data_IF_094845222894
#
_entry.id   IF_094845222894
#
_cell.length_a   1.000
_cell.length_b   1.000
_cell.length_c   1.000
_cell.angle_alpha   90.00
_cell.angle_beta   90.00
_cell.angle_gamma   90.00
#
_symmetry.space_group_name_H-M   'P 1'
#
loop_
_entity.id
_entity.type
_entity.pdbx_description
1 polymer ?
#
# COMPACT_ATOMS: atom_id res chain seq x y z
N UNK A 1 6.04 57.25 -29.42
CA UNK A 1 4.92 56.88 -29.13
C UNK A 1 4.85 55.30 -29.20
N UNK A 2 5.09 55.26 -30.59
CA UNK A 2 5.43 54.01 -30.95
C UNK A 2 6.18 52.80 -30.40
N UNK A 3 7.26 52.72 -29.79
CA UNK A 3 8.09 52.23 -29.23
C UNK A 3 7.44 51.98 -27.72
N UNK A 4 6.26 52.97 -26.83
CA UNK A 4 6.43 52.44 -25.98
C UNK A 4 4.93 51.25 -25.69
N UNK A 5 3.98 50.99 -26.60
CA UNK A 5 3.26 50.42 -26.97
C UNK A 5 4.08 48.92 -27.06
N UNK A 6 4.68 48.69 -27.65
CA UNK A 6 5.90 47.09 -27.73
C UNK A 6 6.19 47.12 -27.04
N UNK A 7 6.53 47.63 -26.13
CA UNK A 7 7.29 47.28 -24.97
C UNK A 7 6.42 46.48 -23.65
N UNK A 8 4.76 47.45 -23.58
CA UNK A 8 3.97 47.16 -22.90
C UNK A 8 3.06 45.57 -23.11
N UNK A 9 3.34 45.64 -24.97
CA UNK A 9 2.58 44.51 -25.11
C UNK A 9 3.77 43.00 -25.03
N UNK A 10 5.20 43.47 -25.12
CA UNK A 10 5.50 42.17 -24.66
C UNK A 10 5.82 41.88 -23.32
N UNK A 11 5.91 43.24 -22.52
CA UNK A 11 5.76 42.72 -20.47
C UNK A 11 4.59 41.85 -20.69
N UNK A 12 3.32 42.33 -21.35
CA UNK A 12 1.78 41.75 -21.21
C UNK A 12 1.93 40.12 -21.89
N UNK A 13 2.80 40.04 -23.03
CA UNK A 13 2.87 38.66 -23.07
C UNK A 13 3.69 37.90 -22.86
N UNK A 14 5.07 38.32 -21.74
CA UNK A 14 5.38 38.07 -20.98
C UNK A 14 4.85 37.32 -19.46
N UNK A 15 3.83 37.83 -18.97
CA UNK A 15 2.91 37.20 -17.51
C UNK A 15 2.23 36.32 -18.07
N UNK A 16 1.63 36.10 -19.32
CA UNK A 16 0.51 35.50 -19.66
C UNK A 16 1.22 34.00 -19.95
N UNK A 17 2.61 33.46 -20.00
CA UNK A 17 3.32 32.22 -19.58
C UNK A 17 3.21 31.32 -18.35
N UNK A 18 2.54 31.77 -17.46
CA UNK A 18 2.22 30.69 -16.55
C UNK A 18 1.42 30.11 -16.19
N UNK A 19 0.87 28.59 -16.36
CA UNK A 19 -0.34 27.93 -16.32
C UNK A 19 -0.75 28.17 -14.58
N UNK A 20 -1.65 28.52 -14.56
CA UNK A 20 -2.77 28.42 -13.46
C UNK A 20 -3.12 26.82 -12.84
N UNK A 21 -2.62 26.34 -11.91
CA UNK A 21 -3.46 25.00 -11.85
C UNK A 21 -4.53 25.55 -10.73
N UNK A 22 -5.84 25.19 -11.21
CA UNK A 22 -7.31 25.07 -10.82
C UNK A 22 -7.07 23.56 -10.23
N UNK A 23 -7.42 23.58 -9.16
CA UNK A 23 -7.87 22.14 -8.30
C UNK A 23 -9.47 21.89 -8.87
N UNK A 24 -9.47 20.42 -9.30
CA UNK A 24 -10.73 19.67 -10.13
C UNK A 24 -11.82 20.26 -8.39
N UNK A 25 -12.84 20.37 -9.41
CA UNK A 25 -14.05 20.56 -8.30
C UNK A 25 -14.87 19.30 -8.54
N UNK A 26 -14.67 18.57 -7.01
CA UNK A 26 -15.11 17.27 -7.20
C UNK A 26 -16.52 17.52 -6.49
N UNK A 27 -17.73 17.00 -7.42
CA UNK A 27 -18.77 17.46 -6.53
C UNK A 27 -19.10 15.99 -5.71
N UNK A 28 -19.00 16.48 -4.12
CA UNK A 28 -19.48 15.85 -3.10
C UNK A 28 -20.93 15.45 -2.53
N UNK A 29 -21.59 14.97 -2.28
CA UNK A 29 -23.03 14.58 -1.84
C UNK A 29 -22.75 15.50 -1.00
N UNK A 30 -24.15 15.97 -0.10
CA UNK A 30 -24.53 17.10 1.00
C UNK A 30 -24.35 15.61 2.23
N UNK A 31 -24.61 14.37 1.84
CA UNK A 31 -25.09 13.51 2.62
C UNK A 31 -24.58 12.46 2.36
N UNK A 32 -24.80 11.21 3.35
CA UNK A 32 -25.29 9.64 3.05
C UNK A 32 -26.29 9.15 2.69
N UNK A 33 -27.08 8.68 2.33
CA UNK A 33 -28.44 7.82 2.26
C UNK A 33 -28.78 7.48 3.55
N UNK A 34 -28.18 6.89 3.98
CA UNK A 34 -28.57 6.96 6.17
C UNK A 34 -27.61 7.37 6.74
N UNK A 35 -27.50 8.65 6.44
CA UNK A 35 -26.47 9.34 7.40
C UNK A 35 -27.15 10.40 8.32
N UNK A 36 -28.82 10.15 8.18
CA UNK A 36 -29.85 10.64 9.85
C UNK A 36 -28.70 10.16 11.11
N UNK A 37 -27.96 10.79 12.10
CA UNK A 37 -28.33 10.42 13.06
C UNK A 37 -26.31 10.42 13.57
N UNK A 38 -25.25 10.45 12.58
CA UNK A 38 -24.10 10.82 12.33
C UNK A 38 -23.89 11.58 12.43
N UNK A 39 -22.83 12.33 13.01
CA UNK A 39 -21.60 13.33 13.30
C UNK A 39 -21.19 13.93 11.94
N UNK A 40 -21.60 14.82 11.24
CA UNK A 40 -20.69 15.50 10.08
C UNK A 40 -19.68 15.99 9.64
N UNK A 41 -18.63 15.54 11.63
CA UNK A 41 -17.90 15.95 11.60
C UNK A 41 -16.57 14.46 10.61
N UNK A 42 -16.30 15.67 9.24
CA UNK A 42 -15.73 14.98 8.45
C UNK A 42 -13.96 14.79 8.51
N UNK A 43 -14.24 15.78 9.84
CA UNK A 43 -12.77 15.63 11.00
C UNK A 43 -11.97 14.02 10.82
N UNK A 44 -11.27 13.89 9.79
CA UNK A 44 -10.21 12.81 9.39
C UNK A 44 -11.19 11.27 9.83
N UNK A 45 -11.37 10.50 9.03
CA UNK A 45 -11.20 9.01 9.39
C UNK A 45 -10.01 8.77 10.47
N UNK A 46 -10.63 8.91 11.80
CA UNK A 46 -9.95 8.71 12.77
C UNK A 46 -8.56 7.78 12.21
N UNK A 47 -7.51 7.88 12.57
CA UNK A 47 -6.17 7.08 11.81
C UNK A 47 -6.10 5.70 12.59
N UNK A 48 -6.86 5.78 13.52
CA UNK A 48 -7.11 4.91 14.59
C UNK A 48 -8.48 4.16 14.56
N UNK A 49 -9.59 3.94 13.44
CA UNK A 49 -10.72 3.65 13.27
C UNK A 49 -10.63 2.04 14.08
N UNK A 50 -9.84 1.35 14.15
CA UNK A 50 -10.04 -0.38 14.34
C UNK A 50 -10.59 -0.49 15.44
N UNK A 51 -10.18 1.15 16.39
CA UNK A 51 -10.15 0.79 17.74
C UNK A 51 -12.14 0.46 18.33
N UNK A 52 -12.59 1.50 17.54
CA UNK A 52 -14.02 1.16 17.67
C UNK A 52 -14.22 -0.13 17.87
N UNK A 53 -14.09 -1.34 17.56
CA UNK A 53 -13.98 -2.55 17.64
C UNK A 53 -14.05 -3.25 19.37
N UNK A 54 -13.13 -2.20 19.78
CA UNK A 54 -13.14 -2.31 21.52
C UNK A 54 -12.21 -3.56 21.44
N UNK A 55 -11.32 -4.12 20.30
CA UNK A 55 -10.63 -5.79 20.60
C UNK A 55 -9.30 -4.95 20.66
N UNK A 56 -8.29 -5.34 21.98
CA UNK A 56 -6.98 -5.11 22.07
C UNK A 56 -6.17 -5.90 21.24
N UNK A 57 -6.91 -6.90 21.10
CA UNK A 57 -5.80 -8.41 20.07
C UNK A 57 -5.77 -7.48 18.64
N UNK A 58 -7.07 -7.00 17.99
CA UNK A 58 -6.80 -6.27 17.22
C UNK A 58 -5.79 -4.95 16.79
N UNK A 59 -6.01 -4.05 17.85
CA UNK A 59 -5.33 -2.85 18.15
C UNK A 59 -3.79 -3.33 18.06
N UNK A 60 -3.46 -4.34 18.52
CA UNK A 60 -2.04 -4.89 18.97
C UNK A 60 -1.39 -5.30 17.42
N UNK A 61 -2.12 -5.93 16.86
CA UNK A 61 -1.75 -6.02 15.31
C UNK A 61 -1.93 -5.62 14.41
N UNK A 62 -2.68 -4.57 14.24
CA UNK A 62 -2.92 -3.40 13.55
C UNK A 62 -1.41 -2.55 13.67
N UNK A 63 -1.24 -1.89 14.94
CA UNK A 63 0.06 -1.51 15.61
C UNK A 63 1.53 -2.08 14.69
N UNK A 64 1.15 -3.70 15.18
CA UNK A 64 2.73 -4.55 14.41
C UNK A 64 2.74 -4.33 13.31
N UNK A 65 1.62 -4.63 12.51
CA UNK A 65 1.86 -4.05 11.06
C UNK A 65 2.08 -3.06 10.86
N UNK A 66 1.60 -2.26 10.99
CA UNK A 66 2.09 -0.69 10.80
C UNK A 66 3.08 -0.10 10.71
N UNK A 67 4.25 -0.69 12.00
CA UNK A 67 5.12 -0.81 12.39
C UNK A 67 6.20 -1.77 11.32
N UNK A 68 5.67 -2.83 10.70
CA UNK A 68 6.91 -3.78 10.45
C UNK A 68 7.04 -3.79 8.82
N UNK A 69 5.53 -4.00 8.34
CA UNK A 69 4.95 -4.34 7.43
C UNK A 69 5.86 -3.83 6.25
N UNK A 70 5.88 -4.43 5.28
CA UNK A 70 7.09 -3.99 4.09
C UNK A 70 6.68 -3.23 2.84
N UNK A 71 5.43 -2.98 2.93
CA UNK A 71 4.50 -1.95 1.84
C UNK A 71 4.45 -0.57 2.03
N UNK A 72 4.67 -1.10 3.66
CA UNK A 72 4.35 0.89 4.37
C UNK A 72 6.16 1.03 4.77
N UNK A 73 6.84 0.49 4.63
CA UNK A 73 8.47 0.70 4.35
C UNK A 73 8.71 1.12 2.94
N UNK A 74 8.39 0.39 2.07
CA UNK A 74 8.52 0.99 0.57
C UNK A 74 7.73 2.52 0.49
N UNK A 75 6.53 2.86 0.62
CA UNK A 75 5.79 3.55 0.33
C UNK A 75 6.72 4.89 1.22
N UNK A 76 7.18 4.70 2.38
CA UNK A 76 7.55 6.04 3.52
C UNK A 76 8.89 5.78 2.46
N UNK A 77 9.86 5.01 1.61
CA UNK A 77 11.17 5.39 1.07
C UNK A 77 10.90 6.17 -0.40
N UNK A 78 9.17 6.19 -0.63
CA UNK A 78 8.92 6.70 -2.01
C UNK A 78 9.09 8.42 -1.57
N UNK A 79 8.51 8.48 -0.05
CA UNK A 79 8.26 9.94 -0.09
C UNK A 79 9.72 10.67 0.39
N UNK A 80 10.47 9.71 0.70
CA UNK A 80 12.02 10.36 0.81
C UNK A 80 12.45 10.75 -0.67
N UNK A 81 12.34 9.88 -1.62
CA UNK A 81 12.66 9.63 -2.93
C UNK A 81 11.92 11.12 -3.62
N UNK A 82 11.11 11.41 -2.94
CA UNK A 82 10.34 12.59 -3.33
C UNK A 82 10.71 13.90 -3.23
N UNK A 83 11.48 14.03 -1.81
CA UNK A 83 12.00 14.76 -1.25
C UNK A 83 13.33 15.04 -2.17
N UNK A 84 13.91 13.89 -2.04
CA UNK A 84 15.77 13.92 -2.63
C UNK A 84 15.51 14.39 -4.26
N UNK A 85 14.50 14.39 -4.55
CA UNK A 85 13.85 14.93 -5.83
C UNK A 85 13.57 16.19 -5.90
N UNK A 86 13.51 17.02 -4.68
CA UNK A 86 13.15 18.31 -4.85
C UNK A 86 14.51 19.31 -4.68
N UNK A 87 15.29 17.98 -3.97
CA UNK A 87 16.74 18.87 -3.74
C UNK A 87 17.28 18.83 -4.99
N UNK A 88 17.17 17.67 -5.90
CA UNK A 88 17.75 18.00 -7.45
C UNK A 88 17.18 19.50 -8.14
N UNK A 89 15.64 19.13 -8.36
CA UNK A 89 15.41 20.32 -9.09
C UNK A 89 16.02 22.02 -8.07
N UNK A 90 15.98 21.57 -7.27
CA UNK A 90 16.54 22.90 -6.10
C UNK A 90 18.35 23.32 -6.98
N UNK A 91 19.11 22.05 -6.61
CA UNK A 91 20.30 22.27 -7.40
C UNK A 91 20.19 23.47 -8.62
N UNK A 92 19.01 23.04 -9.54
CA UNK A 92 19.44 23.40 -11.20
C UNK A 92 19.39 25.07 -11.06
N UNK A 93 18.89 25.75 -9.98
CA UNK A 93 18.94 27.12 -9.82
C UNK A 93 20.36 27.33 -9.59
N UNK A 94 21.32 27.02 -9.45
CA UNK A 94 22.69 26.91 -8.81
C UNK A 94 23.56 26.63 -10.27
N UNK A 95 24.33 27.54 -10.47
CA UNK A 95 25.40 27.40 -11.13
C UNK A 95 25.64 26.05 -11.31
N UNK A 96 26.53 25.51 -12.30
CA UNK A 96 27.07 24.40 -11.88
C UNK A 96 28.36 23.82 -12.72
N UNK A 97 29.32 23.42 -11.70
CA UNK A 97 30.59 23.87 -11.77
C UNK A 97 31.30 22.49 -12.34
N UNK A 98 31.93 21.95 -13.48
CA UNK A 98 32.55 20.81 -13.55
C UNK A 98 34.41 20.88 -13.72
N UNK A 99 34.78 19.71 -13.78
CA UNK A 99 36.21 19.58 -13.83
C UNK A 99 35.89 18.72 -14.94
N UNK A 100 36.34 18.68 -16.13
CA UNK A 100 37.26 17.42 -17.44
C UNK A 100 38.35 17.39 -16.79
N UNK A 101 38.71 15.76 -16.79
CA UNK A 101 40.16 15.74 -17.27
C UNK A 101 40.09 14.39 -18.38
N UNK A 102 40.53 15.36 -19.28
CA UNK A 102 41.22 14.05 -20.61
C UNK A 102 42.98 13.61 -20.82
N UNK A 103 42.40 12.47 -20.71
CA UNK A 103 43.88 11.97 -20.93
C UNK A 103 44.43 11.19 -22.90
N UNK A 104 44.68 12.01 -23.59
CA UNK A 104 44.66 10.95 -25.22
C UNK A 104 46.01 10.84 -25.71
N UNK A 105 46.34 9.96 -26.52
CA UNK A 105 47.20 9.32 -26.58
C UNK A 105 47.39 8.86 -27.99
N UNK A 106 47.97 9.60 -28.96
CA UNK A 106 48.00 9.52 -30.31
C UNK A 106 49.21 8.92 -30.86
N UNK A 107 49.57 8.35 -31.78
CA UNK A 107 50.40 7.50 -32.51
C UNK A 107 50.26 7.70 -34.16
N UNK A 108 51.41 8.77 -34.23
CA UNK A 108 51.83 8.64 -35.70
C UNK A 108 53.05 8.29 -36.07
N UNK A 109 53.29 7.42 -37.06
CA UNK A 109 54.84 7.16 -37.66
C UNK A 109 55.59 7.75 -37.75
N UNK A 110 55.38 9.37 -37.79
CA UNK A 110 56.66 10.28 -37.82
C UNK A 110 56.76 11.07 -36.13
N UNK A 111 55.88 10.90 -35.58
CA UNK A 111 56.47 11.70 -34.03
C UNK A 111 56.00 10.31 -32.65
N UNK A 112 56.09 9.10 -33.00
CA UNK A 112 55.83 8.26 -32.05
C UNK A 112 54.78 8.39 -31.29
N UNK A 113 54.18 8.16 -30.00
CA UNK A 113 53.46 8.51 -29.28
C UNK A 113 53.27 9.87 -28.61
N UNK A 114 52.57 10.64 -28.83
CA UNK A 114 52.19 11.96 -28.08
C UNK A 114 51.11 12.19 -27.06
N UNK A 115 51.23 12.20 -26.04
CA UNK A 115 50.53 12.11 -24.92
C UNK A 115 49.75 13.60 -25.01
N UNK A 116 48.60 13.83 -24.86
CA UNK A 116 48.16 15.06 -24.62
C UNK A 116 46.97 15.23 -23.16
N UNK A 117 47.53 15.55 -22.02
CA UNK A 117 46.74 15.97 -20.72
C UNK A 117 45.99 17.21 -20.70
N UNK A 118 44.18 17.54 -20.91
CA UNK A 118 43.91 18.25 -20.98
C UNK A 118 43.37 18.27 -19.22
N UNK A 119 42.87 19.71 -18.64
CA UNK A 119 42.39 19.98 -17.50
C UNK A 119 41.25 21.33 -18.01
N UNK A 120 40.08 20.82 -18.35
CA UNK A 120 39.09 21.98 -18.69
C UNK A 120 37.79 22.21 -17.36
N UNK A 121 38.15 23.41 -16.25
CA UNK A 121 36.86 23.88 -15.81
C UNK A 121 35.91 24.49 -16.32
N UNK A 122 34.81 23.97 -16.09
CA UNK A 122 33.42 24.24 -17.01
C UNK A 122 32.68 24.99 -15.86
N UNK A 123 31.89 26.22 -16.43
CA UNK A 123 30.78 26.49 -15.08
C UNK A 123 30.02 26.97 -16.55
N UNK A 124 28.74 26.30 -15.64
CA UNK A 124 27.18 26.53 -16.46
C UNK A 124 25.62 26.93 -15.75
N UNK A 125 25.47 28.02 -16.22
CA UNK A 125 23.92 28.61 -15.36
C UNK A 125 23.39 28.70 -16.20
N UNK A 126 21.74 28.03 -16.29
CA UNK A 126 20.75 28.61 -17.11
C UNK A 126 20.10 29.27 -16.30
N UNK A 127 20.00 30.81 -16.33
CA UNK A 127 19.01 31.61 -15.80
C UNK A 127 17.45 31.58 -16.74
N UNK A 128 15.97 30.42 -15.74
CA UNK A 128 14.97 30.28 -16.20
C UNK A 128 14.17 31.32 -16.35
N UNK A 129 14.18 32.76 -17.18
CA UNK A 129 13.43 33.94 -16.91
C UNK A 129 12.04 33.86 -17.11
N UNK A 130 11.55 32.36 -17.44
CA UNK A 130 10.08 32.23 -18.16
C UNK A 130 9.17 31.28 -17.24
N UNK A 131 10.23 31.02 -15.72
CA UNK A 131 9.40 30.67 -14.51
C UNK A 131 9.31 28.90 -15.18
N UNK A 132 10.38 28.13 -16.08
CA UNK A 132 10.31 27.07 -15.95
C UNK A 132 10.62 26.51 -14.20
N UNK A 133 11.89 26.96 -14.03
CA UNK A 133 12.86 26.10 -13.03
C UNK A 133 11.56 26.26 -11.82
N UNK A 134 10.71 27.50 -11.57
CA UNK A 134 9.72 28.01 -10.41
C UNK A 134 8.78 27.02 -10.38
N UNK A 135 8.07 26.46 -11.74
CA UNK A 135 7.29 25.06 -11.97
C UNK A 135 7.57 24.02 -11.94
N UNK A 136 8.69 23.48 -11.75
CA UNK A 136 9.05 22.32 -11.54
C UNK A 136 9.41 22.31 -10.36
N UNK A 137 9.53 23.35 -9.46
CA UNK A 137 10.13 23.19 -7.90
C UNK A 137 8.58 23.22 -7.11
N UNK A 138 7.21 23.67 -8.12
CA UNK A 138 6.24 23.58 -7.78
C UNK A 138 5.50 22.23 -7.65
N UNK A 139 6.11 21.68 -8.95
CA UNK A 139 5.52 19.90 -9.51
C UNK A 139 6.22 18.81 -8.90
N UNK A 140 7.54 19.26 -8.15
CA UNK A 140 8.38 18.60 -7.36
C UNK A 140 7.98 18.45 -5.70
N UNK A 141 7.20 19.92 -5.11
CA UNK A 141 6.67 19.42 -4.04
C UNK A 141 4.93 19.13 -4.16
N UNK A 142 4.68 19.46 -4.82
CA UNK A 142 3.25 18.42 -5.08
C UNK A 142 3.35 17.25 -5.19
N UNK A 143 4.38 16.60 -6.26
CA UNK A 143 5.03 14.95 -5.93
C UNK A 143 5.27 14.47 -4.65
N UNK A 144 5.74 15.54 -3.92
CA UNK A 144 5.83 15.26 -2.32
C UNK A 144 4.76 14.63 -1.45
N UNK A 145 3.55 16.14 -1.52
CA UNK A 145 2.12 15.83 -1.16
C UNK A 145 1.58 14.87 -1.87
N UNK A 146 1.56 14.24 -3.12
CA UNK A 146 0.93 12.93 -3.59
C UNK A 146 1.59 11.83 -2.76
N UNK A 147 3.16 11.56 -2.68
CA UNK A 147 3.62 10.18 -1.69
C UNK A 147 3.36 10.56 -0.29
N UNK A 148 2.93 11.73 0.28
CA UNK A 148 2.50 11.48 1.90
C UNK A 148 1.05 10.92 1.84
N UNK A 149 0.22 11.26 0.86
CA UNK A 149 -1.38 10.76 0.72
C UNK A 149 -1.01 9.08 0.51
N UNK A 150 -0.33 9.25 -0.49
CA UNK A 150 -0.12 7.41 -0.55
C UNK A 150 0.34 6.78 0.34
N UNK A 151 1.06 7.13 0.82
CA UNK A 151 1.49 6.64 1.84
C UNK A 151 0.08 6.04 3.31
N UNK A 152 -0.55 7.56 3.54
CA UNK A 152 -1.50 7.25 4.23
C UNK A 152 -2.19 6.35 3.42
N UNK A 153 -2.69 6.35 2.24
CA UNK A 153 -3.67 5.40 1.53
C UNK A 153 -3.16 3.96 1.95
N UNK A 154 -1.69 3.67 2.03
CA UNK A 154 -1.35 2.43 2.10
C UNK A 154 -1.29 1.83 3.24
N UNK A 155 -1.04 2.67 4.56
CA UNK A 155 -1.71 2.77 6.47
C UNK A 155 -2.84 2.09 6.48
N UNK A 156 -3.77 2.94 5.85
CA UNK A 156 -4.98 3.00 5.21
C UNK A 156 -5.53 1.50 5.06
N UNK A 157 -5.21 0.90 3.76
CA UNK A 157 -5.64 -0.41 3.35
C UNK A 157 -5.02 -1.48 4.22
N UNK A 158 -3.97 -0.88 4.24
CA UNK A 158 -3.33 -2.57 5.75
C UNK A 158 -3.97 -2.68 6.89
N UNK A 159 -4.38 -1.46 7.18
CA UNK A 159 -4.78 -1.24 8.38
C UNK A 159 -6.62 -2.43 8.38
N UNK A 160 -6.99 -2.18 7.20
CA UNK A 160 -8.46 -2.87 7.40
C UNK A 160 -8.05 -4.12 6.22
N UNK A 161 -7.12 -4.53 6.00
CA UNK A 161 -6.50 -6.13 5.50
C UNK A 161 -6.60 -6.71 7.02
N UNK A 162 -5.71 -6.34 7.92
CA UNK A 162 -5.47 -6.96 8.77
C UNK A 162 -6.56 -6.99 10.08
N UNK A 163 -7.11 -6.54 10.07
CA UNK A 163 -9.03 -5.91 10.63
C UNK A 163 -9.42 -7.60 9.99
N UNK A 164 -10.17 -7.24 8.64
CA UNK A 164 -10.60 -8.42 8.01
C UNK A 164 -10.06 -9.55 7.91
N UNK A 165 -8.43 -9.88 7.80
CA UNK A 165 -8.00 -11.46 8.10
C UNK A 165 -7.99 -11.82 9.35
N UNK A 166 -8.28 -10.84 10.11
CA UNK A 166 -8.19 -11.30 11.70
C UNK A 166 -9.66 -11.83 12.12
N UNK A 167 -10.83 -11.09 11.66
CA UNK A 167 -11.96 -11.90 11.74
C UNK A 167 -12.40 -12.51 10.92
N UNK A 168 -11.39 -13.08 9.59
CA UNK A 168 -11.83 -14.09 8.83
C UNK A 168 -11.10 -15.44 9.58
N UNK A 169 -10.21 -15.22 10.61
CA UNK A 169 -9.46 -16.35 11.28
C UNK A 169 -10.46 -16.40 12.21
N UNK A 170 -10.91 -15.49 13.14
CA UNK A 170 -11.95 -16.19 14.45
C UNK A 170 -13.24 -16.65 13.86
N UNK A 171 -13.65 -16.74 12.72
CA UNK A 171 -14.65 -17.06 11.68
C UNK A 171 -13.77 -18.57 11.59
N UNK A 172 -13.08 -18.63 10.97
CA UNK A 172 -12.77 -20.14 10.88
C UNK A 172 -12.35 -21.50 11.79
N UNK A 173 -11.74 -20.16 12.89
CA UNK A 173 -11.56 -20.53 14.37
C UNK A 173 -13.00 -21.68 14.96
N UNK A 174 -13.84 -20.54 14.59
CA UNK A 174 -15.08 -21.00 14.97
C UNK A 174 -16.20 -22.20 14.71
N UNK A 175 -15.69 -22.21 13.11
CA UNK A 175 -16.16 -23.02 11.77
C UNK A 175 -15.74 -24.13 12.74
N UNK A 176 -14.40 -24.61 12.97
CA UNK A 176 -13.79 -25.93 13.12
C UNK A 176 -14.33 -25.91 14.23
N UNK A 177 -14.35 -25.16 15.32
CA UNK A 177 -14.79 -25.42 16.78
C UNK A 177 -16.25 -26.57 16.44
N UNK A 178 -17.10 -25.55 15.70
CA UNK A 178 -18.52 -26.25 15.30
C UNK A 178 -18.64 -27.70 14.91
N UNK A 179 -17.66 -27.70 13.36
CA UNK A 179 -17.77 -28.66 12.61
C UNK A 179 -16.86 -30.33 13.56
N UNK A 180 -15.73 -29.95 14.32
CA UNK A 180 -15.66 -30.86 15.12
C UNK A 180 -16.63 -31.02 16.27
N UNK A 181 -17.54 -30.27 16.88
CA UNK A 181 -18.84 -30.52 18.12
C UNK A 181 -19.60 -31.63 16.79
N UNK A 182 -20.28 -30.73 15.90
CA UNK A 182 -20.77 -31.63 14.94
C UNK A 182 -20.65 -33.12 14.69
N UNK A 183 -19.41 -33.36 14.14
CA UNK A 183 -18.95 -34.50 14.08
C UNK A 183 -19.19 -35.45 15.61
N UNK A 184 -18.85 -35.16 16.45
CA UNK A 184 -19.26 -35.84 18.26
C UNK A 184 -20.39 -36.39 17.92
N UNK A 185 -21.24 -35.24 17.79
CA UNK A 185 -23.16 -35.78 17.77
C UNK A 185 -23.33 -36.85 17.02
N UNK A 186 -22.36 -36.49 15.56
CA UNK A 186 -22.75 -37.31 14.84
C UNK A 186 -22.64 -39.17 15.15
N UNK A 187 -21.23 -39.29 15.82
CA UNK A 187 -20.74 -40.21 16.00
C UNK A 187 -21.60 -41.19 17.16
N UNK A 188 -21.84 -40.20 18.58
CA UNK A 188 -23.05 -40.48 19.28
C UNK A 188 -24.20 -41.19 18.96
N UNK A 189 -24.70 -40.32 17.86
CA UNK A 189 -26.17 -40.73 17.14
C UNK A 189 -25.49 -42.01 16.21
N UNK A 190 -24.90 -41.95 15.58
CA UNK A 190 -24.33 -43.14 14.91
C UNK A 190 -24.34 -44.55 15.73
N UNK A 191 -23.32 -44.56 16.80
CA UNK A 191 -23.19 -45.94 18.11
C UNK A 191 -24.70 -46.12 18.51
N UNK A 192 -25.83 -45.36 19.13
CA UNK A 192 -27.13 -44.82 19.12
C UNK A 192 -28.05 -46.14 18.50
N UNK A 193 -27.94 -45.74 17.17
CA UNK A 193 -28.27 -46.70 15.85
C UNK A 193 -27.88 -47.93 15.71
N UNK A 194 -26.28 -48.50 15.75
CA UNK A 194 -25.68 -49.16 15.76
C UNK A 194 -26.01 -50.42 17.03
N UNK A 195 -26.48 -49.19 18.38
CA UNK A 195 -26.98 -50.25 19.13
C UNK A 195 -28.37 -50.39 19.22
N UNK A 196 -29.22 -49.45 18.65
CA UNK A 196 -30.52 -50.04 17.85
C UNK A 196 -30.65 -51.29 17.14
N UNK A 197 -29.69 -51.03 16.11
CA UNK A 197 -29.45 -52.16 15.25
C UNK A 197 -29.32 -53.64 15.59
N UNK A 198 -27.97 -53.96 16.26
CA UNK A 198 -27.87 -55.08 17.45
C UNK A 198 -29.12 -55.38 17.69
N UNK A 199 -29.75 -54.86 18.06
CA UNK A 199 -31.07 -55.48 19.37
C UNK A 199 -32.40 -55.82 18.21
N UNK A 200 -32.07 -55.29 16.97
CA UNK A 200 -33.32 -55.40 15.99
C UNK A 200 -33.84 -54.22 16.29
N UNK A 201 -34.32 -53.36 16.72
CA UNK A 201 -34.97 -52.16 16.76
C UNK A 201 -34.71 -51.05 15.79
N UNK A 202 -33.82 -51.38 14.69
CA UNK A 202 -33.60 -50.59 13.43
C UNK A 202 -33.16 -51.22 12.18
N UNK A 203 -33.02 -50.87 10.81
CA UNK A 203 -32.80 -51.37 9.98
C UNK A 203 -31.19 -50.54 9.37
N UNK A 204 -30.14 -51.76 8.70
CA UNK A 204 -29.06 -51.60 8.19
C UNK A 204 -29.10 -50.26 7.39
N UNK A 205 -29.92 -49.84 6.56
CA UNK A 205 -30.27 -48.39 6.14
C UNK A 205 -30.20 -47.44 6.95
N UNK A 206 -30.57 -47.51 7.79
CA UNK A 206 -30.54 -46.33 8.69
C UNK A 206 -29.42 -46.21 9.41
N UNK A 207 -28.73 -47.43 9.85
CA UNK A 207 -27.30 -47.72 10.18
C UNK A 207 -26.26 -46.98 9.05
N UNK A 208 -26.35 -47.51 8.29
CA UNK A 208 -25.31 -47.17 7.15
C UNK A 208 -25.72 -45.54 6.46
N UNK A 209 -26.79 -44.86 6.38
CA UNK A 209 -27.06 -43.20 6.61
C UNK A 209 -26.20 -42.87 7.72
N UNK A 210 -26.44 -43.09 8.68
CA UNK A 210 -25.36 -42.76 10.18
C UNK A 210 -24.61 -42.08 10.28
N UNK A 211 -23.48 -43.77 9.47
CA UNK A 211 -22.02 -43.64 9.36
C UNK A 211 -21.60 -42.88 8.12
N UNK A 212 -22.33 -42.71 6.71
CA UNK A 212 -22.54 -41.65 6.23
C UNK A 212 -21.86 -40.12 6.26
N UNK A 213 -23.01 -39.79 7.64
CA UNK A 213 -23.39 -38.78 8.18
C UNK A 213 -22.05 -38.22 8.85
N UNK A 214 -21.36 -39.22 9.70
CA UNK A 214 -20.04 -39.10 10.53
C UNK A 214 -19.00 -39.15 9.23
N UNK A 215 -18.94 -40.03 8.06
CA UNK A 215 -17.85 -39.27 7.63
C UNK A 215 -17.87 -38.10 6.74
N UNK A 216 -18.89 -37.39 6.49
CA UNK A 216 -19.17 -36.46 5.71
C UNK A 216 -18.82 -35.51 6.60
N UNK A 217 -19.25 -35.48 8.18
CA UNK A 217 -19.20 -34.26 9.15
C UNK A 217 -17.83 -34.33 9.25
N UNK A 218 -16.62 -35.41 9.27
CA UNK A 218 -14.95 -36.26 9.58
C UNK A 218 -14.90 -35.29 7.99
N UNK A 219 -14.70 -35.22 6.99
CA UNK A 219 -14.54 -35.04 6.01
C UNK A 219 -14.11 -33.32 5.82
N UNK A 220 -15.04 -32.69 6.19
CA UNK A 220 -15.33 -31.63 6.60
C UNK A 220 -13.73 -29.98 7.65
N UNK A 221 -13.43 -31.49 8.50
CA UNK A 221 -12.96 -30.89 9.33
C UNK A 221 -11.36 -30.91 9.06
N UNK A 222 -10.63 -31.53 7.70
CA UNK A 222 -9.55 -30.92 7.80
C UNK A 222 -9.51 -29.70 6.68
N UNK A 223 -10.69 -29.18 5.96
CA UNK A 223 -11.29 -28.04 5.24
C UNK A 223 -10.56 -26.71 6.17
N UNK A 224 -11.71 -27.06 7.09
CA UNK A 224 -11.49 -25.65 8.30
C UNK A 224 -9.74 -25.78 8.67
N UNK A 225 -8.94 -26.66 9.21
CA UNK A 225 -8.04 -26.75 10.14
C UNK A 225 -6.97 -26.12 9.03
N UNK A 226 -6.87 -26.50 7.66
CA UNK A 226 -6.51 -25.71 6.65
C UNK A 226 -6.63 -24.13 6.72
N UNK A 227 -7.79 -23.73 6.98
CA UNK A 227 -8.29 -22.36 6.43
C UNK A 227 -7.24 -21.92 7.58
N UNK A 228 -7.42 -22.24 8.90
CA UNK A 228 -6.97 -21.58 9.93
C UNK A 228 -5.87 -21.14 9.68
N UNK A 229 -5.32 -22.29 9.77
CA UNK A 229 -3.40 -21.91 8.57
C UNK A 229 -3.02 -21.24 7.95
N UNK A 230 -4.04 -21.17 6.66
CA UNK A 230 -3.54 -20.56 5.25
C UNK A 230 -4.23 -19.02 5.80
N UNK A 231 -4.98 -18.17 7.09
CA UNK A 231 -5.27 -17.25 7.30
C UNK A 231 -4.47 -16.81 7.86
N UNK A 232 -3.52 -17.41 9.28
CA UNK A 232 -2.61 -17.27 10.30
C UNK A 232 -1.44 -16.83 9.27
N UNK A 233 -0.73 -17.76 8.36
CA UNK A 233 -0.19 -17.31 7.75
C UNK A 233 -0.52 -16.04 6.77
N UNK A 234 -1.25 -15.75 5.68
CA UNK A 234 -1.65 -14.71 5.44
C UNK A 234 -1.48 -13.57 6.76
N UNK A 235 -1.77 -13.34 7.70
CA UNK A 235 -1.42 -12.50 8.61
C UNK A 235 -0.40 -12.17 9.16
N UNK A 236 0.39 -13.60 9.37
CA UNK A 236 2.13 -13.31 9.65
C UNK A 236 2.56 -12.51 8.62
N UNK A 237 2.37 -12.11 7.19
CA UNK A 237 2.59 -11.59 6.18
C UNK A 237 2.72 -10.59 6.09
N UNK A 238 0.90 -10.21 6.86
CA UNK A 238 1.05 -8.78 7.03
C UNK A 238 1.10 -7.77 8.15
N UNK A 239 1.90 -8.66 8.85
CA UNK A 239 2.51 -8.31 10.21
C UNK A 239 3.97 -8.02 9.81
N UNK A 240 4.50 -8.25 8.58
CA UNK A 240 6.02 -8.17 8.26
C UNK A 240 6.80 -9.06 9.01
N UNK A 241 6.06 -10.60 9.64
CA UNK A 241 7.08 -11.70 10.47
C UNK A 241 7.30 -12.88 9.75
N UNK A 242 8.18 -13.39 9.52
CA UNK A 242 8.63 -14.92 8.94
C UNK A 242 7.15 -15.70 8.90
N UNK A 243 6.34 -16.63 8.32
CA UNK A 243 5.73 -17.32 9.10
C UNK A 243 6.35 -18.55 9.54
N UNK A 244 6.08 -18.90 10.54
CA UNK A 244 6.79 -20.03 11.15
C UNK A 244 5.41 -21.02 11.28
N UNK A 245 5.80 -22.18 10.75
CA UNK A 245 5.06 -23.45 10.41
C UNK A 245 4.81 -24.30 11.69
#
# INVERSE_FOLDING_TARGET
>A
MKTGYLTVIFALACAACTPRFYPPKVDVPDGYLYGEGFPRDTAALASDWWRLFGDTVLDNLVQRALENNRDVAVAASRVEEARQNLGVVRAQFLPQVGIGVTAEGEYTPQTKIVQTYAVEPSLSWEIALFGQLRNAKRAARAQIASSEWALRGVRLSLAAEVATTYFTLLEYERDLAIARRSCTLRRESAALIDSMFRYGMSDGVALEQARSLVYTAEADIPQYERAVKQTRLSLDILLGETPVS
#
